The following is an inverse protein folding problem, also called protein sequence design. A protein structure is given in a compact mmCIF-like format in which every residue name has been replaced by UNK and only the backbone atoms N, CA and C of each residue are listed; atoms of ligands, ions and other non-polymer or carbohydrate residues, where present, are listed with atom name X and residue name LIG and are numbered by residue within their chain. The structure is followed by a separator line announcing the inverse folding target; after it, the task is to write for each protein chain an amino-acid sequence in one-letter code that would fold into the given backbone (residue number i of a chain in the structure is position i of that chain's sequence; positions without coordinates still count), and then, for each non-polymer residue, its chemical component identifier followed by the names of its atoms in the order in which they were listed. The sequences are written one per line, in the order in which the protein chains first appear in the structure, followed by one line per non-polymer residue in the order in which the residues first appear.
data_IF_435971985594
#
_entry.id   IF_435971985594
#
_cell.length_a   1.000
_cell.length_b   1.000
_cell.length_c   1.000
_cell.angle_alpha   90.00
_cell.angle_beta   90.00
_cell.angle_gamma   90.00
#
_symmetry.space_group_name_H-M   'P 1'
#
loop_
_entity.id
_entity.type
_entity.pdbx_description
1 polymer ?
#
# COMPACT_ATOMS: atom_id res chain seq x y z
N UNK A 1 5.84 12.24 16.72
CA UNK A 1 6.22 12.75 15.64
C UNK A 1 6.41 14.22 15.96
N UNK A 2 7.50 14.64 16.74
CA UNK A 2 7.89 16.07 16.72
C UNK A 2 8.48 17.06 15.73
N UNK A 3 9.20 16.20 14.73
CA UNK A 3 9.93 16.89 14.07
C UNK A 3 9.48 16.62 12.36
N UNK A 4 9.35 17.83 11.71
CA UNK A 4 9.01 18.00 10.63
C UNK A 4 9.69 16.45 9.50
N UNK A 5 9.01 16.21 9.08
CA UNK A 5 9.84 14.91 8.03
C UNK A 5 9.85 15.28 6.68
N UNK A 6 11.39 15.39 6.01
CA UNK A 6 11.27 15.16 5.30
C UNK A 6 11.02 14.45 3.89
N UNK A 7 9.84 14.63 3.51
CA UNK A 7 9.09 14.16 2.36
C UNK A 7 9.95 13.65 1.03
N UNK A 8 10.83 14.58 0.67
CA UNK A 8 11.70 13.51 -0.43
C UNK A 8 12.46 12.68 -0.02
N UNK A 9 13.28 12.79 0.50
CA UNK A 9 13.45 11.59 1.32
C UNK A 9 13.16 10.44 1.46
N UNK A 10 11.65 10.82 2.30
CA UNK A 10 10.26 9.37 2.53
C UNK A 10 10.45 8.71 1.79
N UNK A 11 9.83 9.48 0.43
CA UNK A 11 9.37 9.43 -0.44
C UNK A 11 9.94 8.42 -1.97
N UNK A 12 11.35 8.99 -1.74
CA UNK A 12 12.62 8.10 -2.15
C UNK A 12 12.89 7.00 -1.68
N UNK A 13 12.60 6.65 -0.23
CA UNK A 13 12.53 5.32 0.32
C UNK A 13 11.64 4.42 0.24
N UNK A 14 10.57 5.22 -0.05
CA UNK A 14 9.13 4.17 -0.50
C UNK A 14 8.89 3.87 -1.67
N UNK A 15 9.12 4.70 -2.74
CA UNK A 15 9.47 4.07 -4.26
C UNK A 15 10.36 2.94 -4.43
N UNK A 16 11.58 2.95 -2.99
CA UNK A 16 12.28 1.60 -3.64
C UNK A 16 11.42 0.78 -2.69
N UNK A 17 11.23 0.20 -1.67
CA UNK A 17 10.60 -0.33 -1.21
C UNK A 17 9.52 0.40 -0.08
N UNK A 18 8.22 -0.26 0.12
CA UNK A 18 7.42 -1.20 -0.55
C UNK A 18 7.29 -0.97 -1.73
N UNK A 19 7.36 0.17 -2.28
CA UNK A 19 6.53 0.22 -3.70
C UNK A 19 6.97 -0.65 -4.98
N UNK A 20 8.00 -1.08 -5.09
CA UNK A 20 8.55 -1.71 -6.16
C UNK A 20 9.48 -0.93 -6.96
N UNK A 21 9.81 0.39 -6.97
CA UNK A 21 10.23 1.44 -8.12
C UNK A 21 9.46 2.35 -8.61
N UNK A 22 8.11 2.44 -8.35
CA UNK A 22 7.15 3.57 -8.81
C UNK A 22 6.63 3.80 -7.58
N UNK A 23 6.07 4.91 -7.49
CA UNK A 23 5.40 5.55 -6.30
C UNK A 23 3.95 6.31 -7.50
N UNK A 24 2.80 6.23 -7.57
CA UNK A 24 1.80 7.34 -8.00
C UNK A 24 1.50 8.48 -7.03
N UNK A 25 0.68 9.36 -7.70
CA UNK A 25 -0.12 10.36 -6.96
C UNK A 25 -0.76 10.06 -5.95
N UNK A 26 -1.79 9.02 -5.88
CA UNK A 26 -2.88 7.94 -5.40
C UNK A 26 -1.91 7.24 -3.97
N UNK A 27 -0.64 7.30 -4.50
CA UNK A 27 -0.29 6.38 -3.01
C UNK A 27 0.48 7.49 -2.14
N UNK A 28 1.38 8.62 -3.08
CA UNK A 28 1.58 9.59 -2.16
C UNK A 28 0.48 10.50 -1.51
N UNK A 29 -0.70 10.83 -1.82
CA UNK A 29 -1.36 11.33 -0.95
C UNK A 29 -2.10 10.48 0.09
N UNK A 30 -1.84 9.14 0.07
CA UNK A 30 -2.39 7.93 0.50
C UNK A 30 -1.68 7.47 2.02
N UNK A 31 -0.17 8.01 1.69
CA UNK A 31 0.30 7.60 2.58
C UNK A 31 0.98 9.17 3.48
N UNK A 32 0.27 10.37 2.94
CA UNK A 32 0.50 11.47 4.00
C UNK A 32 -0.46 12.15 4.75
N UNK A 33 -2.05 11.33 3.94
CA UNK A 33 -3.31 11.00 4.79
C UNK A 33 -3.11 10.61 5.71
N UNK A 34 -2.90 9.10 5.93
CA UNK A 34 -2.61 8.23 7.10
C UNK A 34 -1.34 8.69 8.29
N UNK A 35 -0.28 9.84 7.79
CA UNK A 35 0.76 10.26 8.41
C UNK A 35 0.11 11.71 9.14
N UNK A 36 -0.73 12.12 8.56
CA UNK A 36 -1.12 13.33 9.31
C UNK A 36 -2.50 12.90 10.18
N UNK A 37 -3.07 11.90 9.99
CA UNK A 37 -4.19 11.45 10.97
C UNK A 37 -3.29 10.32 11.61
N UNK A 38 -2.10 9.78 11.54
CA UNK A 38 -1.22 9.46 13.22
C UNK A 38 -1.04 10.12 13.51
N UNK A 39 -0.59 11.91 13.17
CA UNK A 39 -0.23 13.28 14.03
C UNK A 39 -1.32 13.07 15.41
N UNK A 40 -2.64 13.79 14.25
CA UNK A 40 -3.87 14.08 14.58
C UNK A 40 -4.84 13.09 15.79
N UNK A 41 -3.97 12.33 15.72
CA UNK A 41 -4.71 11.06 17.02
C UNK A 41 -4.24 10.66 17.76
N UNK A 42 -2.04 11.41 18.08
CA UNK A 42 -1.71 11.45 19.12
C UNK A 42 -0.87 10.15 18.60
N UNK A 43 -0.63 9.48 17.48
CA UNK A 43 0.01 8.23 17.47
C UNK A 43 1.29 8.59 16.75
N UNK A 44 2.06 8.80 18.31
CA UNK A 44 3.42 9.84 17.41
C UNK A 44 4.96 9.02 17.52
N UNK A 45 4.88 7.87 18.00
CA UNK A 45 6.00 6.38 17.46
C UNK A 45 5.95 6.42 16.55
N UNK A 46 7.85 6.40 16.04
CA UNK A 46 7.10 6.14 14.18
C UNK A 46 7.24 4.73 13.93
N UNK A 47 7.48 4.18 15.38
CA UNK A 47 7.51 2.26 14.98
C UNK A 47 5.84 1.92 14.97
N UNK A 48 4.83 2.52 15.85
CA UNK A 48 3.59 2.71 15.89
C UNK A 48 2.99 3.30 14.16
N UNK A 49 3.47 4.49 13.90
CA UNK A 49 2.97 4.90 13.04
C UNK A 49 3.50 4.40 11.37
N UNK A 50 4.95 3.41 11.37
CA UNK A 50 5.47 2.70 10.19
C UNK A 50 4.26 1.45 10.16
N UNK A 51 3.51 0.99 11.56
CA UNK A 51 2.62 -0.08 11.69
C UNK A 51 1.39 -0.02 10.98
N UNK A 52 0.82 1.38 10.94
CA UNK A 52 -0.17 1.60 10.44
C UNK A 52 0.01 1.46 8.99
N UNK A 53 0.69 2.46 8.24
CA UNK A 53 1.12 1.85 7.38
C UNK A 53 0.98 0.90 6.30
N UNK A 54 2.00 0.22 6.76
CA UNK A 54 2.63 -1.24 7.02
C UNK A 54 0.96 -2.17 6.39
N UNK A 55 0.29 -2.37 7.27
CA UNK A 55 -0.87 -2.61 7.33
C UNK A 55 -1.84 -2.10 6.63
N UNK A 56 -2.01 -0.71 6.11
CA UNK A 56 -2.96 -0.32 5.31
C UNK A 56 -2.21 -0.24 4.05
N UNK A 57 -0.51 -0.49 3.62
CA UNK A 57 -0.79 -0.63 2.29
C UNK A 57 -0.67 -2.52 2.29
N UNK A 58 -0.50 -3.61 3.18
CA UNK A 58 -1.47 -4.96 2.89
C UNK A 58 -2.91 -4.85 2.82
N UNK A 59 -3.59 -3.80 3.42
CA UNK A 59 -5.17 -4.61 3.09
C UNK A 59 -5.70 -3.84 1.91
N UNK A 60 -5.04 -2.82 1.01
CA UNK A 60 -5.03 -2.14 0.24
C UNK A 60 -4.71 -2.68 -0.90
N UNK A 61 -3.81 -4.13 -0.83
CA UNK A 61 -3.17 -4.36 -2.03
C UNK A 61 -2.34 -3.42 -2.64
N UNK A 62 -1.52 -2.68 -1.54
CA UNK A 62 -0.43 -0.91 -2.11
C UNK A 62 -0.90 -0.07 -2.56
N UNK A 63 -2.44 -0.22 -3.00
CA UNK A 63 -3.36 1.04 -3.09
C UNK A 63 -2.88 2.67 -2.23
N UNK A 64 -2.77 2.12 -0.87
CA UNK A 64 -3.12 3.34 -0.30
C UNK A 64 -4.32 4.37 0.03
N UNK A 65 -5.29 3.43 -0.76
CA UNK A 65 -6.31 4.34 -0.99
C UNK A 65 -7.68 3.23 -0.29
N UNK A 66 -8.53 3.68 0.21
CA UNK A 66 -10.15 3.29 1.33
C UNK A 66 -10.45 2.31 -0.55
N UNK A 67 -10.72 1.12 -0.13
CA UNK A 67 -11.25 0.11 -0.52
C UNK A 67 -12.27 -0.52 -0.31
N UNK A 68 -13.59 -1.36 -1.03
CA UNK A 68 -14.33 -2.25 -0.74
C UNK A 68 -14.07 -3.40 -0.92
N UNK A 69 -14.63 -4.83 0.04
CA UNK A 69 -13.81 -6.02 0.29
C UNK A 69 -14.05 -6.49 -1.31
N UNK A 70 -12.37 -7.37 -1.83
CA UNK A 70 -12.43 -7.76 -2.79
C UNK A 70 -12.23 -6.97 -4.35
N UNK A 71 -11.97 -5.77 -3.47
CA UNK A 71 -11.15 -4.41 -4.62
C UNK A 71 -12.61 -4.16 -5.69
N UNK A 72 -13.96 -4.23 -4.96
CA UNK A 72 -14.91 -4.13 -5.75
C UNK A 72 -15.79 -2.62 -5.94
N UNK A 73 -15.84 -2.34 -6.95
CA UNK A 73 -15.73 -0.79 -7.78
C UNK A 73 -17.45 0.01 -6.96
N UNK A 74 -18.35 -1.12 -6.73
CA UNK A 74 -19.60 -0.93 -6.23
C UNK A 74 -20.13 -2.36 -4.72
N UNK A 75 -21.14 -1.57 -3.81
CA UNK A 75 -21.51 -2.63 -2.76
C UNK A 75 -22.28 -3.69 -4.00
N UNK A 76 -22.64 -3.47 -4.68
CA UNK A 76 -23.51 -4.84 -5.84
C UNK A 76 -22.75 -5.68 -5.59
N UNK A 77 -21.36 -5.30 -6.26
CA UNK A 77 -20.01 -6.07 -7.08
C UNK A 77 -19.58 -6.68 -5.79
N UNK A 78 -19.50 -6.20 -4.59
CA UNK A 78 -18.60 -6.18 -3.20
C UNK A 78 -19.72 -7.54 -3.15
N UNK A 79 -21.26 -7.57 -2.31
CA UNK A 79 -22.22 -8.38 -2.19
C UNK A 79 -22.37 -9.82 -3.42
N UNK A 80 -21.91 -9.61 -4.65
CA UNK A 80 -22.12 -10.48 -5.49
C UNK A 80 -20.92 -11.41 -5.36
N UNK A 81 -19.88 -10.78 -5.35
CA UNK A 81 -18.13 -11.70 -5.22
C UNK A 81 -18.46 -12.26 -3.80
N UNK A 82 -18.78 -11.95 -2.60
CA UNK A 82 -18.98 -12.80 -1.68
C UNK A 82 -20.16 -13.79 -1.48
N UNK A 83 -20.85 -13.78 -2.55
CA UNK A 83 -22.20 -14.24 -1.92
C UNK A 83 -21.37 -16.10 -3.18
N UNK A 84 -20.85 -15.59 -4.00
CA UNK A 84 -20.13 -16.86 -4.92
C UNK A 84 -19.50 -17.39 -3.92
N UNK A 85 -18.18 -16.35 -3.33
CA UNK A 85 -17.43 -17.40 -2.05
C UNK A 85 -18.16 -18.08 -1.47
N UNK A 86 -19.16 -17.75 -1.11
CA UNK A 86 -19.85 -18.25 0.20
C UNK A 86 -20.44 -19.78 -0.86
N UNK A 87 -20.91 -19.48 -1.97
CA UNK A 87 -21.64 -20.33 -2.40
C UNK A 87 -20.81 -22.01 -2.75
N UNK A 88 -19.64 -20.94 -3.39
CA UNK A 88 -18.32 -21.99 -3.45
C UNK A 88 -17.49 -22.27 -2.19
N UNK A 89 -17.64 -22.09 -0.85
CA UNK A 89 -17.64 -22.72 0.42
C UNK A 89 -16.00 -21.79 0.96
N UNK A 90 -15.68 -21.02 0.42
CA UNK A 90 -14.19 -20.45 0.13
C UNK A 90 -14.27 -19.57 1.62
N UNK A 91 -15.29 -19.23 2.40
CA UNK A 91 -15.41 -18.30 3.34
C UNK A 91 -15.77 -19.43 4.85
N UNK A 92 -14.79 -20.58 5.06
CA UNK A 92 -15.08 -21.36 6.04
C UNK A 92 -15.53 -20.83 7.42
N UNK A 93 -14.62 -19.42 7.94
CA UNK A 93 -15.07 -19.00 9.04
C UNK A 93 -15.87 -18.01 9.00
N UNK A 94 -16.82 -17.93 8.20
CA UNK A 94 -17.89 -17.45 8.28
C UNK A 94 -19.14 -17.92 8.58
N UNK A 95 -19.47 -17.40 9.95
CA UNK A 95 -21.04 -18.36 10.23
C UNK A 95 -22.30 -17.83 9.98
N UNK A 96 -22.40 -16.43 9.18
CA UNK A 96 -23.35 -15.80 9.04
C UNK A 96 -22.93 -15.02 7.67
N UNK A 97 -23.86 -14.82 6.73
CA UNK A 97 -23.34 -13.67 5.65
C UNK A 97 -23.95 -12.14 5.85
N UNK A 98 -22.75 -11.70 6.80
CA UNK A 98 -23.04 -10.44 6.92
C UNK A 98 -22.91 -9.59 6.44
N UNK A 99 -22.77 -9.64 4.96
CA UNK A 99 -22.13 -8.28 3.52
C UNK A 99 -23.73 -8.11 3.27
N UNK A 100 -24.62 -9.39 3.04
CA UNK A 100 -26.10 -9.03 2.62
C UNK A 100 -26.53 -7.63 3.05
N UNK A 101 -26.51 -7.75 5.09
CA UNK A 101 -26.83 -6.08 5.36
C UNK A 101 -26.22 -5.03 5.13
N UNK A 102 -25.05 -5.44 4.47
CA UNK A 102 -23.93 -3.88 3.77
C UNK A 102 -22.60 -3.80 4.74
N UNK A 103 -22.59 -4.77 5.49
CA UNK A 103 -21.45 -5.13 6.52
C UNK A 103 -20.04 -5.65 6.30
N UNK A 104 -20.19 -5.54 4.89
CA UNK A 104 -18.53 -5.73 4.14
C UNK A 104 -17.81 -4.93 4.58
N UNK A 105 -16.60 -5.28 4.15
CA UNK A 105 -14.96 -4.94 4.21
C UNK A 105 -14.66 -3.63 3.24
N UNK A 106 -14.75 -2.54 4.04
CA UNK A 106 -14.57 -0.74 3.90
C UNK A 106 -13.54 -0.13 3.93
N UNK A 107 -12.77 0.83 3.70
CA UNK A 107 -11.44 1.26 3.73
C UNK A 107 -10.60 0.83 4.18
N UNK A 108 -9.11 1.32 4.29
CA UNK A 108 -7.75 1.62 4.56
C UNK A 108 -7.44 0.28 5.18
N UNK A 109 -8.48 -0.18 6.11
CA UNK A 109 -7.94 -1.52 7.41
C UNK A 109 -9.21 -2.23 6.79
N UNK A 110 -10.59 -2.44 5.86
CA UNK A 110 -11.55 -3.34 5.84
C UNK A 110 -12.15 -3.76 7.12
N UNK A 111 -12.81 -2.70 7.05
CA UNK A 111 -13.61 -2.48 8.61
C UNK A 111 -15.09 -3.40 8.11
N UNK A 112 -15.26 -3.90 8.60
CA UNK A 112 -16.49 -4.68 8.68
C UNK A 112 -17.02 -5.31 9.70
N UNK A 113 -18.56 -5.32 9.56
CA UNK A 113 -19.07 -6.16 10.80
C UNK A 113 -20.08 -5.17 11.56
N UNK A 114 -21.57 -4.55 11.54
CA UNK A 114 -22.04 -3.75 12.31
C UNK A 114 -21.60 -3.05 13.54
N UNK A 115 -20.94 -4.07 14.60
CA UNK A 115 -20.42 -3.68 15.90
C UNK A 115 -19.09 -2.85 15.84
N UNK A 116 -18.62 -2.98 14.83
CA UNK A 116 -17.19 -2.79 14.97
C UNK A 116 -17.86 -1.12 13.94
N UNK A 117 -18.12 -1.24 12.68
CA UNK A 117 -18.90 0.18 12.44
C UNK A 117 -19.55 1.17 13.78
N UNK A 118 -20.28 0.94 14.60
CA UNK A 118 -21.16 1.21 16.03
C UNK A 118 -19.32 1.58 16.84
N UNK A 119 -18.76 0.70 17.01
CA UNK A 119 -17.64 1.34 18.02
C UNK A 119 -16.41 2.46 17.29
N UNK A 120 -16.41 2.16 16.10
CA UNK A 120 -15.47 3.17 15.49
C UNK A 120 -15.70 4.52 15.32
N UNK A 121 -17.32 4.40 14.71
CA UNK A 121 -17.86 5.53 14.08
C UNK A 121 -18.19 6.65 15.83
N UNK A 122 -18.48 6.11 16.65
CA UNK A 122 -18.17 6.67 18.26
C UNK A 122 -17.17 7.07 18.65
N UNK A 123 -15.80 6.28 18.49
CA UNK A 123 -14.93 6.80 18.78
C UNK A 123 -14.13 8.11 17.89
N UNK A 124 -14.45 8.09 16.44
CA UNK A 124 -14.24 9.07 15.75
C UNK A 124 -15.52 10.34 15.57
N UNK A 125 -16.47 10.18 16.36
CA UNK A 125 -17.39 11.22 16.15
C UNK A 125 -18.37 11.21 14.24
N UNK A 126 -18.37 10.19 13.51
CA UNK A 126 -19.05 9.82 12.79
C UNK A 126 -19.97 8.95 12.76
N UNK A 127 -21.50 8.86 12.39
CA UNK A 127 -22.24 8.24 12.24
C UNK A 127 -22.22 7.09 11.38
N UNK A 128 -21.10 5.66 11.39
CA UNK A 128 -20.59 5.00 10.73
C UNK A 128 -22.04 3.64 10.30
N UNK A 129 -22.72 3.66 10.83
CA UNK A 129 -24.00 2.76 11.25
C UNK A 129 -25.01 3.32 10.12
N UNK A 130 -25.24 4.36 10.25
CA UNK A 130 -26.51 4.86 9.03
C UNK A 130 -25.81 5.26 7.74
N UNK A 131 -24.42 5.55 7.84
CA UNK A 131 -23.56 6.16 6.46
C UNK A 131 -22.19 5.23 6.33
N UNK A 132 -22.63 3.94 6.15
CA UNK A 132 -21.73 2.97 6.14
C UNK A 132 -20.64 3.38 4.58
N UNK A 133 -20.87 3.90 3.96
CA UNK A 133 -20.24 4.76 2.73
C UNK A 133 -19.09 5.33 3.28
N UNK A 134 -19.28 6.33 3.98
CA UNK A 134 -18.01 7.08 5.12
C UNK A 134 -17.00 6.52 5.14
N UNK A 135 -16.98 5.63 5.24
CA UNK A 135 -16.21 4.25 5.56
C UNK A 135 -15.29 4.51 4.99
N UNK A 136 -15.24 4.71 3.53
CA UNK A 136 -14.53 5.00 2.21
C UNK A 136 -14.05 6.20 1.63
N UNK A 137 -14.64 7.25 2.67
CA UNK A 137 -14.33 8.79 2.94
C UNK A 137 -12.54 8.77 3.33
N UNK A 138 -12.12 8.66 2.35
CA UNK A 138 -10.53 9.01 2.44
C UNK A 138 -9.90 9.42 4.07
N UNK A 139 -10.34 10.86 4.28
CA UNK A 139 -9.92 11.05 5.74
C UNK A 139 -10.72 10.21 7.02
N UNK A 140 -12.13 10.04 7.16
CA UNK A 140 -13.02 9.03 7.36
C UNK A 140 -12.11 7.62 8.06
N UNK A 141 -11.70 6.86 6.68
CA UNK A 141 -10.98 5.83 6.50
C UNK A 141 -9.50 5.70 7.52
N UNK A 142 -9.13 6.85 7.04
CA UNK A 142 -7.67 6.88 7.97
C UNK A 142 -7.68 7.12 9.06
N UNK A 143 -8.57 7.89 9.58
CA UNK A 143 -8.96 7.51 11.26
C UNK A 143 -9.57 6.43 11.93
N UNK A 144 -10.21 6.23 10.78
CA UNK A 144 -10.59 4.77 10.96
C UNK A 144 -10.03 3.61 11.77
N UNK A 145 -8.70 3.29 10.57
CA UNK A 145 -7.40 2.98 10.25
C UNK A 145 -6.58 3.05 12.16
N UNK A 146 -6.48 4.38 12.20
CA UNK A 146 -5.48 4.90 13.44
C UNK A 146 -5.83 4.22 14.83
N UNK A 147 -7.45 5.10 14.72
CA UNK A 147 -7.81 4.90 15.88
C UNK A 147 -8.18 3.80 16.51
N UNK A 148 -8.61 2.71 15.72
CA UNK A 148 -8.77 1.29 15.54
C UNK A 148 -7.67 0.21 16.27
N UNK A 149 -6.14 1.05 15.38
CA UNK A 149 -5.24 0.30 15.69
C UNK A 149 -4.62 1.04 17.28
N UNK A 150 -4.96 2.00 17.53
CA UNK A 150 -4.38 2.57 19.00
C UNK A 150 -5.48 2.88 20.07
N UNK A 151 -6.48 2.19 19.62
CA UNK A 151 -7.43 1.88 21.24
C UNK A 151 -7.94 0.52 20.98
N UNK A 152 -7.33 -0.17 19.79
CA UNK A 152 -7.98 -1.53 19.94
C UNK A 152 -9.14 -1.89 19.79
N UNK A 153 -10.04 -1.24 18.61
CA UNK A 153 -11.55 -1.45 18.48
C UNK A 153 -12.10 -2.59 17.33
N UNK A 154 -10.88 -3.31 16.85
CA UNK A 154 -11.45 -4.15 15.50
C UNK A 154 -11.72 -5.37 16.13
N UNK A 155 -11.20 -6.15 17.23
CA UNK A 155 -11.55 -7.21 17.64
C UNK A 155 -11.54 -7.48 19.54
N UNK A 156 -11.93 -8.31 20.29
CA UNK A 156 -11.51 -8.99 21.45
C UNK A 156 -10.32 -10.21 21.04
N UNK A 157 -9.32 -9.66 22.28
CA UNK A 157 -7.98 -10.51 22.41
C UNK A 157 -8.69 -11.74 23.53
N UNK A 158 -8.38 -13.36 23.27
CA UNK A 158 -8.94 -14.40 24.16
C UNK A 158 -7.63 -14.59 24.82
N UNK A 159 -6.07 -14.25 24.03
CA UNK A 159 -4.68 -13.99 24.96
C UNK A 159 -4.49 -13.36 25.66
N UNK A 160 -4.91 -11.96 25.78
CA UNK A 160 -5.17 -10.69 26.55
C UNK A 160 -6.53 -10.62 27.40
N UNK A 161 -7.59 -11.16 27.70
CA UNK A 161 -8.76 -11.40 27.44
C UNK A 161 -9.29 -10.22 27.86
N UNK A 162 -8.88 -8.88 26.72
CA UNK A 162 -9.11 -7.44 26.67
C UNK A 162 -8.63 -7.09 25.24
N UNK A 163 -9.14 -6.00 24.28
CA UNK A 163 -8.77 -5.61 22.85
C UNK A 163 -7.21 -5.16 23.04
N UNK A 164 -6.34 -5.53 21.98
CA UNK A 164 -5.23 -5.45 21.78
C UNK A 164 -5.02 -4.09 20.70
N UNK A 165 -3.80 -3.43 21.04
CA UNK A 165 -3.14 -2.02 20.72
C UNK A 165 -2.17 -1.75 20.27
N UNK A 166 -1.95 -0.90 19.44
CA UNK A 166 -0.54 -0.60 19.40
C UNK A 166 0.75 -0.92 20.38
N UNK A 167 0.14 0.02 21.84
CA UNK A 167 1.04 0.20 22.32
C UNK A 167 1.39 -1.21 23.23
N UNK A 168 0.60 -2.31 23.08
CA UNK A 168 0.52 -3.65 23.29
C UNK A 168 1.80 -4.25 22.53
N UNK A 169 2.12 -4.04 21.54
CA UNK A 169 3.62 -4.55 21.10
C UNK A 169 4.33 -3.52 20.62
N UNK A 170 4.43 -2.25 20.43
CA UNK A 170 5.38 -1.14 20.46
C UNK A 170 6.07 -0.32 21.68
N UNK A 171 6.66 -1.11 22.64
CA UNK A 171 6.97 -0.69 23.64
C UNK A 171 8.38 -0.03 23.80
N UNK A 172 8.25 0.97 25.03
CA UNK A 172 10.10 1.16 25.23
C UNK A 172 11.48 -0.15 25.50
N UNK A 173 10.60 -0.88 26.47
CA UNK A 173 11.51 -2.68 26.32
C UNK A 173 11.73 -3.29 25.21
N UNK A 174 10.80 -3.14 24.20
CA UNK A 174 10.93 -3.86 23.03
C UNK A 174 9.53 -3.74 21.76
N UNK A 175 9.70 -4.46 20.21
CA UNK A 175 8.78 -4.42 19.55
C UNK A 175 8.74 -5.35 19.45
N UNK A 176 7.55 -5.84 19.27
CA UNK A 176 6.66 -7.01 18.56
C UNK A 176 5.64 -7.01 17.47
N UNK A 177 6.42 -6.64 16.19
CA UNK A 177 5.70 -6.48 14.55
C UNK A 177 4.97 -7.79 14.54
N UNK A 178 5.64 -8.91 14.59
CA UNK A 178 4.88 -10.29 14.34
C UNK A 178 3.32 -10.34 14.77
N UNK A 179 3.76 -10.03 16.38
CA UNK A 179 2.42 -10.04 17.24
C UNK A 179 1.42 -9.08 16.86
N UNK A 180 2.03 -7.58 17.07
CA UNK A 180 0.92 -6.84 16.25
C UNK A 180 -0.33 -7.13 15.19
N UNK A 181 0.08 -7.82 14.58
CA UNK A 181 -1.44 -8.73 13.74
C UNK A 181 -2.40 -9.02 13.92
N UNK A 182 -2.39 -9.52 15.27
CA UNK A 182 -3.72 -9.63 16.30
C UNK A 182 -4.39 -8.22 16.65
N UNK A 183 -3.85 -6.79 16.39
CA UNK A 183 -4.71 -5.58 16.53
C UNK A 183 -5.77 -6.28 15.59
N UNK A 184 -5.54 -6.48 14.33
CA UNK A 184 -6.49 -6.76 13.56
C UNK A 184 -7.41 -7.68 12.95
N UNK A 185 -6.19 -8.92 13.05
CA UNK A 185 -6.70 -10.17 12.50
C UNK A 185 -5.97 -10.86 13.41
N UNK A 186 -6.92 -11.44 14.60
CA UNK A 186 -6.23 -13.03 15.83
C UNK A 186 -5.44 -14.01 15.04
N UNK A 187 -5.35 -14.22 13.77
CA UNK A 187 -4.44 -15.40 13.37
C UNK A 187 -2.98 -15.83 12.88
N UNK A 188 -2.62 -14.58 13.55
CA UNK A 188 -1.38 -14.17 12.56
C UNK A 188 -1.13 -13.87 11.10
N UNK A 189 -1.99 -14.33 10.32
CA UNK A 189 -1.95 -14.24 9.27
C UNK A 189 -1.49 -13.19 8.01
N UNK A 190 -0.31 -13.57 7.50
CA UNK A 190 0.58 -12.92 6.87
C UNK A 190 1.28 -11.75 7.64
N UNK A 191 1.30 -11.90 8.93
CA UNK A 191 2.06 -11.56 9.83
C UNK A 191 3.62 -10.61 9.53
N UNK A 192 3.90 -12.01 9.06
CA UNK A 192 5.69 -12.09 8.38
C UNK A 192 5.77 -10.73 7.20
N UNK A 193 4.91 -11.11 6.28
CA UNK A 193 4.81 -10.29 5.26
C UNK A 193 4.69 -8.65 5.63
N UNK A 194 3.65 -8.42 6.50
CA UNK A 194 2.98 -6.61 7.08
C UNK A 194 4.87 -6.83 7.86
N UNK A 195 5.08 -7.36 9.04
CA UNK A 195 6.33 -7.04 9.33
C UNK A 195 7.67 -6.65 8.31
N UNK A 196 7.61 -6.88 6.98
CA UNK A 196 8.34 -6.79 5.98
C UNK A 196 8.07 -5.37 5.29
N UNK A 197 6.97 -5.38 5.09
CA UNK A 197 6.39 -3.60 4.76
C UNK A 197 6.44 -2.87 6.19
N UNK A 198 6.55 -3.13 7.18
CA UNK A 198 6.66 -2.63 8.43
C UNK A 198 8.28 -1.96 8.52
N UNK A 199 9.23 -2.95 8.09
CA UNK A 199 10.43 -2.45 8.18
C UNK A 199 10.72 -1.17 7.19
N UNK A 200 10.05 -1.49 6.04
CA UNK A 200 10.49 -0.50 5.14
C UNK A 200 9.92 0.83 5.23
N UNK A 201 8.54 0.42 6.18
CA UNK A 201 8.10 2.43 6.65
C UNK A 201 8.73 2.94 7.66
N UNK A 202 9.42 2.16 8.50
CA UNK A 202 10.46 2.10 9.20
C UNK A 202 11.63 2.87 8.95
N UNK A 203 12.32 2.40 8.72
CA UNK A 203 13.57 2.93 7.33
C UNK A 203 13.65 4.07 6.67
N UNK A 204 12.13 3.75 5.97
CA UNK A 204 11.76 5.14 5.41
C UNK A 204 11.45 6.13 6.23
N UNK A 205 10.72 6.44 7.40
CA UNK A 205 10.78 7.41 8.46
C UNK A 205 11.47 7.04 9.49
N UNK A 206 12.46 6.70 9.49
CA UNK A 206 13.91 6.98 10.38
C UNK A 206 15.04 8.17 9.45
N UNK A 207 15.16 7.14 7.69
CA UNK A 207 15.62 8.18 6.61
C UNK A 207 15.47 9.34 7.24
N UNK A 208 13.87 9.93 7.08
CA UNK A 208 13.11 11.47 6.48
C UNK A 208 13.64 11.77 7.79
N UNK A 209 13.28 11.43 9.05
CA UNK A 209 13.45 11.94 10.61
C UNK A 209 15.64 12.49 10.40
N UNK A 210 16.63 11.89 10.35
CA UNK A 210 17.79 11.67 9.82
C UNK A 210 18.48 13.09 9.01
N UNK A 211 17.44 12.81 7.76
CA UNK A 211 17.93 13.91 6.93
C UNK A 211 17.77 15.31 7.52
N UNK A 212 18.93 15.89 7.53
CA UNK A 212 19.33 17.56 8.30
C UNK A 212 18.01 17.88 6.67
N UNK A 213 17.37 18.90 6.69
CA UNK A 213 16.60 19.80 5.90
C UNK A 213 17.34 20.82 5.39
N UNK A 214 18.04 20.19 4.15
CA UNK A 214 18.55 20.91 3.06
C UNK A 214 18.14 22.36 2.62
N UNK A 215 18.58 23.41 3.08
CA UNK A 215 17.89 24.40 2.76
C UNK A 215 17.21 24.18 0.98
N UNK A 216 16.49 24.13 0.87
CA UNK A 216 16.26 24.20 -0.75
C UNK A 216 16.61 22.91 -1.49
N UNK A 217 16.61 21.46 -1.51
CA UNK A 217 16.36 21.07 -2.65
C UNK A 217 15.30 20.89 -3.36
N UNK A 218 15.70 21.04 -5.11
CA UNK A 218 15.18 21.50 -5.93
C UNK A 218 13.42 20.63 -6.02
N UNK A 219 12.55 21.34 -6.10
CA UNK A 219 10.77 20.55 -6.34
C UNK A 219 10.95 19.20 -7.04
N UNK A 220 11.59 19.61 -8.10
CA UNK A 220 11.74 17.97 -9.14
C UNK A 220 12.10 17.04 -8.68
N UNK A 221 12.72 16.28 -7.71
CA UNK A 221 12.69 14.99 -6.91
C UNK A 221 11.52 14.96 -6.18
N UNK A 222 10.48 15.57 -5.92
CA UNK A 222 9.28 15.41 -5.24
C UNK A 222 7.97 15.05 -6.35
N UNK A 223 8.32 15.49 -7.29
CA UNK A 223 7.04 15.52 -8.30
C UNK A 223 7.15 14.26 -8.57
N UNK A 224 5.77 13.40 -9.12
CA UNK A 224 5.07 12.72 -9.87
C UNK A 224 5.68 12.20 -11.17
N UNK A 225 5.75 10.91 -11.00
CA UNK A 225 6.17 10.52 -12.87
C UNK A 225 5.54 10.52 -14.03
N UNK A 226 4.07 11.40 -14.26
CA UNK A 226 3.45 11.74 -15.21
C UNK A 226 3.37 12.71 -15.94
N UNK A 227 4.65 12.17 -16.49
CA UNK A 227 5.00 13.07 -17.64
C UNK A 227 5.09 12.25 -19.29
N UNK A 228 4.63 12.72 -20.06
CA UNK A 228 4.41 12.29 -21.50
C UNK A 228 5.83 11.20 -21.79
N UNK A 229 6.22 9.80 -22.26
CA UNK A 229 7.39 9.49 -22.47
C UNK A 229 8.15 10.17 -23.30
N UNK A 230 7.29 11.20 -24.94
CA UNK A 230 8.14 11.46 -25.47
C UNK A 230 8.97 12.74 -24.86
N UNK A 231 9.04 12.97 -23.66
CA UNK A 231 9.49 14.48 -22.89
C UNK A 231 10.25 14.22 -21.48
N UNK A 232 10.42 12.73 -21.51
CA UNK A 232 11.09 12.24 -20.69
C UNK A 232 12.97 12.56 -20.58
N UNK A 233 13.75 13.29 -19.51
CA UNK A 233 15.11 12.98 -20.00
C UNK A 233 15.72 11.86 -19.67
N UNK A 234 14.99 10.63 -18.83
CA UNK A 234 15.45 9.29 -18.75
C UNK A 234 15.54 7.98 -20.12
N UNK A 235 15.46 9.21 -21.26
CA UNK A 235 16.07 8.19 -22.62
C UNK A 235 17.34 8.36 -22.82
N UNK A 236 17.83 9.42 -22.25
CA UNK A 236 19.44 9.92 -21.71
C UNK A 236 19.85 8.75 -20.99
N UNK A 237 19.70 8.53 -19.51
CA UNK A 237 20.04 7.87 -18.88
C UNK A 237 19.82 6.32 -19.47
N UNK A 238 18.91 5.73 -20.59
CA UNK A 238 18.58 4.29 -21.07
C UNK A 238 20.00 4.13 -21.88
N UNK A 239 20.00 5.42 -22.89
CA UNK A 239 20.89 5.34 -23.83
C UNK A 239 22.52 4.94 -22.99
N UNK A 240 22.96 5.70 -22.06
CA UNK A 240 24.03 5.58 -21.26
C UNK A 240 24.02 4.37 -20.76
N UNK A 241 23.11 3.37 -20.10
CA UNK A 241 23.18 1.92 -19.78
C UNK A 241 22.86 0.95 -20.47
N UNK A 242 23.08 1.58 -21.69
CA UNK A 242 23.15 0.07 -22.48
C UNK A 242 24.08 0.49 -23.28
N UNK A 243 25.20 1.22 -23.33
CA UNK A 243 26.24 1.22 -24.14
C UNK A 243 27.76 0.60 -23.64
N UNK A 244 27.89 -0.13 -22.55
CA UNK A 244 28.64 -0.67 -21.50
C UNK A 244 29.30 -1.72 -20.83
N UNK A 245 27.35 -1.46 -19.98
CA UNK A 245 27.82 -1.91 -18.79
C UNK A 245 27.06 -3.40 -18.64
N UNK A 246 25.76 -3.04 -19.40
CA UNK A 246 24.33 -4.20 -19.30
C UNK A 246 24.55 -5.48 -20.20
N UNK A 247 25.67 -5.52 -21.14
CA UNK A 247 25.64 -6.58 -22.11
C UNK A 247 26.67 -7.92 -21.97
N UNK A 248 27.66 -6.93 -20.33
CA UNK A 248 28.38 -8.19 -19.87
C UNK A 248 27.38 -8.89 -18.76
N UNK A 249 26.55 -8.68 -18.36
CA UNK A 249 25.63 -9.12 -16.79
C UNK A 249 25.02 -10.28 -17.74
N UNK A 250 24.05 -9.66 -18.81
CA UNK A 250 23.35 -10.70 -19.44
C UNK A 250 24.06 -12.37 -20.20
N UNK A 251 25.50 -11.80 -20.68
CA UNK A 251 26.03 -13.14 -21.33
C UNK A 251 26.39 -14.01 -20.39
N UNK A 252 26.94 -13.63 -18.98
CA UNK A 252 27.17 -14.72 -18.32
C UNK A 252 26.38 -15.93 -17.25
N UNK A 253 25.12 -15.55 -17.51
CA UNK A 253 24.39 -16.22 -17.40
C UNK A 253 23.66 -17.61 -18.57
N UNK A 254 24.41 -17.83 -19.42
CA UNK A 254 23.58 -18.23 -20.44
C UNK A 254 24.81 -19.81 -20.25
N UNK A 255 24.33 -20.91 -20.03
CA UNK A 255 25.00 -22.04 -19.43
C UNK A 255 24.70 -22.64 -20.76
N UNK A 256 23.61 -22.61 -21.56
CA UNK A 256 23.32 -24.00 -22.49
C UNK A 256 22.85 -23.16 -24.69
N UNK A 257 23.18 -23.39 -25.00
CA UNK A 257 22.73 -23.14 -26.72
C UNK A 257 21.27 -22.60 -26.77
N UNK A 258 20.47 -23.30 -26.16
CA UNK A 258 18.93 -22.97 -26.16
C UNK A 258 18.39 -21.66 -25.33
N UNK A 259 19.26 -21.57 -24.50
CA UNK A 259 18.92 -20.02 -23.65
C UNK A 259 19.45 -18.52 -24.62
N UNK A 260 20.79 -19.17 -24.76
CA UNK A 260 21.43 -17.93 -26.16
C UNK A 260 20.48 -18.16 -27.24
N UNK A 261 19.98 -19.23 -27.41
CA UNK A 261 18.67 -18.45 -29.13
C UNK A 261 17.94 -18.00 -28.56
N UNK A 262 16.82 -18.42 -27.56
CA UNK A 262 16.05 -17.42 -26.59
C UNK A 262 16.44 -16.02 -26.25
N UNK A 263 17.85 -15.68 -26.39
CA UNK A 263 17.89 -14.39 -25.97
C UNK A 263 18.42 -13.36 -27.21
N UNK A 264 18.68 -14.48 -28.16
CA UNK A 264 18.69 -13.79 -29.31
C UNK A 264 17.29 -13.49 -30.06
N UNK A 265 16.73 -14.03 -29.97
CA UNK A 265 14.70 -14.16 -30.56
C UNK A 265 14.60 -12.61 -29.84
N UNK A 266 15.15 -12.42 -28.15
CA UNK A 266 14.08 -11.80 -27.60
C UNK A 266 15.01 -10.36 -28.25
N UNK A 267 15.96 -10.34 -28.13
CA UNK A 267 16.96 -9.34 -28.74
C UNK A 267 16.08 -8.84 -30.38
N UNK A 268 16.29 -10.00 -31.61
CA UNK A 268 15.78 -9.37 -32.60
C UNK A 268 14.32 -9.02 -32.27
N UNK A 269 13.02 -9.44 -31.61
CA UNK A 269 11.96 -9.37 -31.48
C UNK A 269 11.89 -7.82 -30.51
N UNK A 270 12.60 -7.36 -29.62
CA UNK A 270 13.06 -5.88 -29.40
C UNK A 270 13.41 -4.58 -30.21
N UNK A 271 14.40 -5.42 -31.01
CA UNK A 271 14.79 -4.50 -31.98
C UNK A 271 13.78 -4.02 -33.05
N UNK A 272 12.86 -5.07 -33.70
CA UNK A 272 11.41 -5.13 -34.60
C UNK A 272 10.55 -3.72 -34.41
N UNK A 273 10.60 -4.46 -33.00
CA UNK A 273 9.42 -3.54 -32.05
C UNK A 273 9.66 -1.93 -31.29
N UNK A 274 11.32 -2.32 -31.59
CA UNK A 274 11.52 -0.50 -31.26
C UNK A 274 11.20 0.40 -33.01
N UNK A 275 11.85 -0.50 -33.74
CA UNK A 275 12.23 -0.43 -35.65
C UNK A 275 10.78 0.03 -36.18
N UNK A 276 9.71 -0.68 -35.72
CA UNK A 276 8.29 -0.59 -36.17
C UNK A 276 7.78 0.89 -35.22
N UNK A 277 8.16 1.20 -34.13
CA UNK A 277 7.47 2.05 -33.50
C UNK A 277 8.67 3.52 -33.73
N UNK A 278 9.74 3.64 -33.87
CA UNK A 278 9.85 4.26 -34.01
C UNK A 278 10.09 4.91 -35.83
N UNK A 279 10.02 3.99 -36.61
CA UNK A 279 9.99 4.31 -37.78
C UNK A 279 7.86 4.97 -38.04
N UNK A 280 6.96 4.51 -37.09
CA UNK A 280 5.82 5.60 -36.86
C UNK A 280 4.84 3.74 -37.48
N UNK A 281 5.37 2.68 -37.84
CA UNK A 281 4.60 2.04 -38.34
C UNK A 281 4.06 1.16 -37.76
N UNK A 282 3.67 1.49 -36.23
CA UNK A 282 2.68 0.52 -35.20
C UNK A 282 2.82 1.96 -34.18
N UNK A 283 1.67 2.36 -34.01
CA UNK A 283 1.09 4.02 -33.19
C UNK A 283 0.34 2.97 -31.87
N UNK A 284 0.29 2.98 -30.83
CA UNK A 284 0.06 3.16 -29.33
C UNK A 284 -1.10 3.96 -29.28
N UNK A 285 -2.94 3.86 -29.92
CA UNK A 285 -3.77 4.43 -29.56
C UNK A 285 -4.51 4.18 -28.18
N UNK A 286 -4.78 4.94 -27.38
CA UNK A 286 -5.46 4.29 -26.05
C UNK A 286 -6.45 5.26 -26.49
N UNK A 287 -7.79 4.26 -26.47
CA UNK A 287 -8.93 5.29 -26.70
C UNK A 287 -9.34 5.26 -25.20
N UNK A 288 -9.64 7.23 -25.18
CA UNK A 288 -10.07 7.74 -24.27
C UNK A 288 -11.55 7.50 -24.03
N UNK A 289 -12.37 6.81 -22.49
CA UNK A 289 -12.79 6.37 -22.20
C UNK A 289 -14.03 8.08 -21.72
N UNK A 290 -15.03 7.64 -22.56
CA UNK A 290 -15.97 9.62 -22.59
C UNK A 290 -16.75 9.18 -20.69
#
# INVERSE_FOLDING_TARGET
MTRQLNRTTLFAYLRRAPFGGRLSTAQVSGCERLLAACLAEGVTDRRQVAYVLASVFHETGGRMQPVREGFAESDAQAVARLDKAWAAGQLGKVKAPYWRDGWFGRGDIQLSHEENYRKLGRAIGVDLVKNRDRALDPKVSARVAVVGMRDGLFRYSKELSRPERLSDYFRPSGTNVVGARAIVNGGGDKAKLIAGYWKSFLDAIEAAEAAEVPADVAPAAAEPDDVPPSRSGSIGTVAVATGAGACSTLVAGISNPWALAALALILIAGGVGAWLLLTGRVTINRKVAA
#
